data_IF_016833935187
#
_entry.id   IF_016833935187
#
_cell.length_a   1.000
_cell.length_b   1.000
_cell.length_c   1.000
_cell.angle_alpha   90.00
_cell.angle_beta   90.00
_cell.angle_gamma   90.00
#
_symmetry.space_group_name_H-M   'P 1'
#
loop_
_entity.id
_entity.type
_entity.pdbx_description
1 polymer ?
#
# COMPACT_ATOMS: atom_id res chain seq x y z
N UNK A 1 8.01 -21.33 3.66
CA UNK A 1 7.70 -19.94 3.22
C UNK A 1 6.41 -20.64 4.42
N UNK A 2 6.31 -19.46 5.76
CA UNK A 2 5.11 -19.86 6.18
C UNK A 2 4.87 -18.66 6.44
N UNK A 3 3.89 -18.31 5.43
CA UNK A 3 2.90 -17.37 5.55
C UNK A 3 1.60 -17.22 6.42
N UNK A 4 1.64 -16.21 7.45
CA UNK A 4 1.04 -16.11 8.46
C UNK A 4 -0.18 -15.23 8.13
N UNK A 5 -1.49 -15.43 8.01
CA UNK A 5 -2.67 -15.24 7.36
C UNK A 5 -3.49 -14.14 8.84
N UNK A 6 -3.22 -12.67 8.87
CA UNK A 6 -4.30 -11.91 9.84
C UNK A 6 -5.65 -11.68 8.93
N UNK A 7 -6.19 -11.95 10.23
CA UNK A 7 -7.81 -11.15 9.58
C UNK A 7 -7.99 -10.40 11.11
N UNK A 8 -8.14 -9.03 10.78
CA UNK A 8 -8.87 -7.64 11.40
C UNK A 8 -9.52 -7.29 11.56
N UNK A 9 -10.82 -6.98 11.90
CA UNK A 9 -12.16 -6.20 11.74
C UNK A 9 -11.89 -4.44 12.20
N UNK A 10 -12.31 -3.75 11.25
CA UNK A 10 -11.92 -2.43 11.26
C UNK A 10 -12.30 -1.67 12.46
N UNK A 11 -11.28 -1.16 12.84
CA UNK A 11 -10.58 0.39 13.46
C UNK A 11 -9.55 0.98 13.11
N UNK A 12 -9.66 2.46 12.75
CA UNK A 12 -8.63 3.32 12.63
C UNK A 12 -6.88 2.70 13.04
N UNK A 13 -7.18 2.63 14.08
CA UNK A 13 -5.94 2.36 14.80
C UNK A 13 -5.24 0.86 14.64
N UNK A 14 -5.97 0.03 13.97
CA UNK A 14 -5.11 -1.43 13.87
C UNK A 14 -3.99 -1.28 12.46
N UNK A 15 -4.84 -0.71 11.22
CA UNK A 15 -3.21 -1.01 10.29
C UNK A 15 -2.31 -0.26 10.85
N UNK A 16 -2.31 1.07 11.30
CA UNK A 16 -1.23 1.63 12.18
C UNK A 16 -0.13 0.89 13.50
N UNK A 17 -1.42 0.37 14.02
CA UNK A 17 -0.81 -0.66 15.07
C UNK A 17 -0.59 -1.94 14.60
N UNK A 18 -0.76 -2.27 13.71
CA UNK A 18 -0.56 -4.03 14.00
C UNK A 18 0.54 -3.42 12.18
N UNK A 19 0.91 -2.39 11.83
CA UNK A 19 2.48 -1.89 11.12
C UNK A 19 3.28 -1.33 12.08
N UNK A 20 2.55 -1.01 13.31
CA UNK A 20 3.52 0.30 14.03
C UNK A 20 3.79 -0.12 15.32
N UNK A 21 3.48 -1.11 16.13
CA UNK A 21 3.25 -0.92 17.34
C UNK A 21 4.59 -2.04 18.18
N UNK A 22 4.81 -3.05 17.28
CA UNK A 22 6.17 -4.01 18.23
C UNK A 22 6.79 -4.84 16.78
N UNK A 23 7.15 -4.42 16.33
CA UNK A 23 8.20 -4.84 15.39
C UNK A 23 8.76 -6.36 15.50
N UNK A 24 7.55 -7.76 14.95
CA UNK A 24 8.17 -8.69 14.68
C UNK A 24 9.33 -8.95 14.48
N UNK A 25 10.68 -10.04 15.19
CA UNK A 25 11.80 -9.71 15.06
C UNK A 25 11.91 -9.98 13.22
N UNK A 26 12.42 -9.45 12.87
CA UNK A 26 12.60 -9.49 11.54
C UNK A 26 11.94 -9.39 10.22
N UNK A 27 10.79 -8.45 10.71
CA UNK A 27 9.83 -7.76 9.54
C UNK A 27 10.22 -6.04 9.29
N UNK A 28 11.44 -5.72 9.00
CA UNK A 28 11.65 -4.44 8.20
C UNK A 28 10.92 -4.12 7.18
N UNK A 29 11.05 -4.83 5.96
CA UNK A 29 10.31 -4.19 4.76
C UNK A 29 9.46 -5.40 4.32
N UNK A 30 8.83 -4.98 4.02
CA UNK A 30 7.33 -5.77 3.80
C UNK A 30 6.45 -5.54 2.41
N UNK A 31 5.79 -5.91 1.81
CA UNK A 31 4.50 -6.15 0.85
C UNK A 31 3.26 -6.52 2.12
N UNK A 32 2.16 -4.80 1.18
CA UNK A 32 0.96 -5.29 1.92
C UNK A 32 0.20 -5.79 0.93
N UNK A 33 -1.01 -6.97 1.05
CA UNK A 33 -1.49 -7.30 -0.36
C UNK A 33 -2.96 -7.81 0.51
N UNK A 34 -4.04 -7.31 -0.10
CA UNK A 34 -5.22 -7.82 0.24
C UNK A 34 -5.88 -9.28 -0.51
N UNK A 35 -7.04 -9.86 -0.39
CA UNK A 35 -8.03 -10.76 -1.40
C UNK A 35 -8.24 -9.15 -2.24
N UNK A 36 -8.99 -10.12 -3.65
CA UNK A 36 -9.81 -9.52 -4.58
C UNK A 36 -11.09 -8.83 -4.14
N UNK A 37 -11.40 -7.66 -4.05
CA UNK A 37 -12.74 -7.13 -3.73
C UNK A 37 -13.35 -6.88 -5.02
N UNK A 38 -14.47 -6.81 -4.40
CA UNK A 38 -15.98 -6.89 -5.50
C UNK A 38 -17.20 -6.43 -4.33
N UNK A 39 -18.03 -6.00 -5.27
CA UNK A 39 -19.34 -5.32 -4.70
C UNK A 39 -19.50 -6.65 -3.80
N UNK A 40 -19.80 -7.72 -3.95
CA UNK A 40 -20.23 -9.16 -3.01
C UNK A 40 -19.37 -9.12 -1.85
N UNK A 41 -17.70 -8.96 -2.15
CA UNK A 41 -17.19 -9.32 -0.79
C UNK A 41 -16.63 -8.30 -0.01
N UNK A 42 -16.80 -6.92 -0.52
CA UNK A 42 -16.16 -5.51 0.06
C UNK A 42 -17.18 -5.67 1.48
N UNK A 43 -18.13 -6.21 2.10
CA UNK A 43 -18.56 -6.40 3.60
C UNK A 43 -18.39 -7.41 4.35
N UNK A 44 -17.17 -8.48 3.76
CA UNK A 44 -16.89 -9.50 4.53
C UNK A 44 -15.80 -8.80 5.53
N UNK A 45 -15.11 -9.43 6.87
CA UNK A 45 -14.12 -8.93 7.40
C UNK A 45 -12.94 -8.39 6.60
N UNK A 46 -11.97 -7.57 7.09
CA UNK A 46 -10.78 -7.01 6.46
C UNK A 46 -9.60 -8.48 6.36
N UNK A 47 -9.14 -8.70 5.21
CA UNK A 47 -8.44 -9.83 5.24
C UNK A 47 -7.06 -9.54 4.69
N UNK A 48 -6.03 -9.08 5.01
CA UNK A 48 -4.58 -8.99 4.64
C UNK A 48 -3.03 -9.69 4.79
N UNK A 49 -2.31 -10.07 4.23
CA UNK A 49 -1.13 -10.13 4.23
C UNK A 49 -0.08 -9.30 4.51
N UNK A 50 1.44 -10.06 4.76
CA UNK A 50 2.40 -8.99 5.18
C UNK A 50 3.32 -9.84 4.78
N UNK A 51 4.04 -9.55 3.63
CA UNK A 51 5.12 -10.47 3.05
C UNK A 51 6.74 -10.22 2.84
N UNK A 52 7.57 -10.76 3.87
CA UNK A 52 8.56 -10.42 4.18
C UNK A 52 9.52 -9.95 3.06
N UNK A 53 10.14 -9.04 2.24
CA UNK A 53 10.89 -8.60 1.61
C UNK A 53 11.96 -7.84 1.07
N UNK A 54 13.27 -8.49 1.87
CA UNK A 54 14.20 -7.96 2.33
C UNK A 54 15.41 -7.16 1.18
N UNK A 55 14.39 -6.97 -0.06
CA UNK A 55 15.38 -6.50 -0.99
C UNK A 55 14.10 -4.87 -1.19
N UNK A 56 13.37 -4.56 -0.46
CA UNK A 56 12.98 -3.45 -0.71
C UNK A 56 13.66 -2.21 0.29
N UNK A 57 14.65 -2.48 0.97
CA UNK A 57 15.67 -0.96 1.32
C UNK A 57 16.34 -0.60 -0.03
N UNK A 58 16.24 -0.12 -0.76
CA UNK A 58 16.51 0.54 -1.52
C UNK A 58 16.07 1.99 -1.75
N UNK A 59 17.59 2.82 -1.98
CA UNK A 59 17.51 4.08 -1.55
C UNK A 59 16.19 5.10 -2.78
N UNK A 60 15.37 5.34 -1.11
CA UNK A 60 13.86 5.95 -2.08
C UNK A 60 14.44 7.06 -3.20
N UNK A 61 13.42 6.83 -4.16
CA UNK A 61 14.13 7.48 -5.36
C UNK A 61 13.07 8.94 -5.31
N UNK A 62 13.19 10.00 -5.29
CA UNK A 62 12.17 11.32 -5.31
C UNK A 62 11.91 11.34 -6.62
N UNK A 63 12.81 11.28 -7.67
CA UNK A 63 12.62 11.30 -9.21
C UNK A 63 10.93 10.46 -9.36
N UNK A 64 11.21 9.15 -8.71
CA UNK A 64 10.27 8.22 -9.34
C UNK A 64 8.71 8.57 -9.83
N UNK A 65 7.85 9.73 -9.04
CA UNK A 65 6.24 10.36 -9.28
C UNK A 65 6.62 11.40 -9.24
N UNK A 66 7.72 11.92 -9.15
CA UNK A 66 8.26 13.83 -8.90
C UNK A 66 6.57 14.89 -9.98
N UNK A 67 6.28 14.45 -11.56
CA UNK A 67 5.36 14.95 -12.30
C UNK A 67 4.29 15.12 -11.53
N UNK A 68 4.48 14.22 -10.75
CA UNK A 68 2.30 14.31 -10.18
C UNK A 68 2.65 14.55 -8.47
N UNK A 69 3.89 14.22 -7.81
CA UNK A 69 3.66 15.49 -6.31
C UNK A 69 3.17 16.88 -6.39
N UNK A 70 3.11 17.48 -7.66
CA UNK A 70 2.81 18.96 -7.51
C UNK A 70 1.21 19.28 -7.57
N UNK A 71 0.05 17.67 -7.79
CA UNK A 71 -0.75 17.83 -7.44
C UNK A 71 -1.38 16.94 -6.24
N UNK A 72 -0.47 16.84 -5.91
CA UNK A 72 -0.65 16.38 -4.32
C UNK A 72 -1.83 16.83 -3.24
N UNK A 73 -2.69 16.47 -2.32
CA UNK A 73 -3.50 16.90 -1.51
C UNK A 73 -3.50 16.12 -0.50
N UNK A 74 -2.88 16.75 0.43
CA UNK A 74 -2.33 16.49 2.04
C UNK A 74 -1.48 15.63 2.29
N UNK A 75 -0.14 16.04 1.04
CA UNK A 75 1.03 15.34 1.13
C UNK A 75 0.80 13.96 -0.21
N UNK A 76 -0.74 13.35 -0.75
CA UNK A 76 -0.77 11.96 -0.98
C UNK A 76 -1.66 12.21 -2.92
N UNK A 77 -0.68 11.98 -3.57
CA UNK A 77 -1.43 11.57 -4.77
C UNK A 77 -1.61 10.35 -5.75
N UNK A 78 -2.66 10.57 -6.47
CA UNK A 78 -3.52 9.48 -6.81
C UNK A 78 -3.39 9.78 -9.02
N UNK A 79 -2.91 8.62 -9.15
CA UNK A 79 -2.63 8.77 -10.52
C UNK A 79 -3.01 7.44 -11.43
N UNK A 80 -3.23 7.49 -12.77
CA UNK A 80 -3.22 5.78 -13.32
C UNK A 80 -1.61 5.78 -13.82
N UNK A 81 -0.58 4.19 -13.67
CA UNK A 81 0.20 4.16 -14.19
C UNK A 81 0.58 4.27 -15.68
N UNK A 82 1.47 4.44 -16.31
CA UNK A 82 2.26 4.24 -17.67
C UNK A 82 1.06 3.51 -18.80
N UNK A 83 0.86 2.44 -17.93
CA UNK A 83 0.37 1.15 -18.87
C UNK A 83 -1.25 1.17 -18.84
N UNK A 84 -1.80 2.09 -18.48
CA UNK A 84 -3.61 2.42 -18.25
C UNK A 84 -4.16 1.36 -17.11
N UNK A 85 -3.72 0.38 -16.58
CA UNK A 85 -3.52 -1.02 -16.33
C UNK A 85 -3.92 -0.51 -14.65
N UNK A 86 -3.46 0.43 -14.25
CA UNK A 86 -3.54 0.07 -12.37
C UNK A 86 -3.75 1.73 -11.99
N UNK A 87 -4.43 1.94 -11.00
CA UNK A 87 -4.05 3.36 -10.41
C UNK A 87 -3.70 3.22 -9.17
N UNK A 88 -2.54 4.08 -8.74
CA UNK A 88 -1.63 4.15 -7.95
C UNK A 88 -1.93 5.39 -7.27
N UNK A 89 -1.23 5.35 -6.07
CA UNK A 89 -1.56 6.39 -4.74
C UNK A 89 -0.02 6.21 -4.17
N UNK A 90 0.50 7.24 -3.70
CA UNK A 90 2.05 7.95 -3.46
C UNK A 90 2.11 8.94 -2.91
N UNK A 91 2.71 8.86 -1.34
CA UNK A 91 3.45 9.80 -0.63
C UNK A 91 3.68 10.77 -1.52
N UNK A 92 3.86 12.37 -1.67
CA UNK A 92 4.97 12.51 -2.07
C UNK A 92 5.65 13.56 -0.85
N UNK A 93 7.19 14.22 -0.97
CA UNK A 93 8.45 14.10 0.04
C UNK A 93 8.28 15.06 0.66
N UNK A 94 6.88 15.01 2.08
CA UNK A 94 6.90 16.00 3.17
C UNK A 94 7.77 15.66 4.00
N UNK A 95 8.61 14.51 4.21
CA UNK A 95 9.56 14.50 5.47
C UNK A 95 11.01 14.19 4.82
N UNK A 96 11.45 13.46 5.84
CA UNK A 96 12.94 12.75 5.22
C UNK A 96 12.67 11.89 4.46
N UNK A 97 13.81 11.40 3.64
CA UNK A 97 13.37 10.59 2.37
C UNK A 97 13.73 8.75 2.71
N UNK A 98 14.49 8.79 3.58
CA UNK A 98 14.32 7.56 4.18
C UNK A 98 13.14 6.79 4.91
N UNK A 99 11.61 7.83 5.24
CA UNK A 99 10.44 7.49 5.27
C UNK A 99 9.64 6.65 3.62
N UNK A 100 10.26 7.11 2.19
CA UNK A 100 9.21 7.28 1.36
C UNK A 100 10.14 5.75 0.72
N UNK A 101 11.05 4.84 0.71
CA UNK A 101 11.22 3.36 0.37
C UNK A 101 10.35 2.49 -0.12
N UNK A 102 9.35 2.29 1.39
CA UNK A 102 8.36 1.26 0.85
C UNK A 102 7.71 1.77 2.39
N UNK A 103 6.85 0.81 2.54
CA UNK A 103 5.33 0.50 3.42
C UNK A 103 5.65 0.48 5.08
N UNK A 104 6.83 -0.09 5.48
CA UNK A 104 7.91 -0.12 6.62
C UNK A 104 7.82 0.62 7.25
N UNK A 105 9.04 1.60 6.26
CA UNK A 105 9.50 3.05 6.10
C UNK A 105 8.47 4.02 6.81
N UNK A 106 7.74 4.07 5.74
CA UNK A 106 6.38 5.16 6.09
C UNK A 106 5.39 4.80 6.67
N UNK A 107 5.48 3.96 7.40
CA UNK A 107 4.18 3.63 9.11
C UNK A 107 5.36 4.16 10.11
N UNK A 108 6.84 4.01 9.46
CA UNK A 108 8.04 4.59 11.35
C UNK A 108 7.84 5.66 10.96
N UNK A 109 8.54 6.16 9.64
CA UNK A 109 8.79 7.71 9.80
C UNK A 109 8.08 9.13 9.17
N UNK A 110 7.13 8.42 8.45
CA UNK A 110 6.35 9.30 7.67
C UNK A 110 5.27 10.16 8.90
N UNK A 111 5.17 11.31 8.54
CA UNK A 111 4.23 12.50 9.67
C UNK A 111 2.74 11.13 9.72
N UNK A 112 2.18 12.01 10.95
CA UNK A 112 0.82 10.66 11.00
C UNK A 112 -0.17 11.52 10.83
N UNK A 113 -0.35 12.75 9.85
CA UNK A 113 -1.13 13.20 9.05
C UNK A 113 -1.18 12.63 7.45
N UNK A 114 0.02 12.20 7.51
CA UNK A 114 0.55 11.63 6.22
C UNK A 114 0.33 10.65 5.65
N UNK A 115 0.37 9.84 7.01
CA UNK A 115 -0.06 7.94 6.55
C UNK A 115 -1.79 8.11 6.99
N UNK A 116 -2.32 9.25 7.54
CA UNK A 116 -3.93 9.24 7.50
C UNK A 116 -4.55 9.54 6.28
N UNK A 117 -3.46 10.53 5.41
CA UNK A 117 -4.52 10.47 3.81
C UNK A 117 -3.89 9.99 3.08
N UNK A 118 -2.88 9.34 3.29
CA UNK A 118 -2.59 8.12 2.39
C UNK A 118 -3.73 7.04 2.24
N UNK A 119 -4.07 6.44 4.02
CA UNK A 119 -5.48 4.98 4.03
C UNK A 119 -6.75 6.02 3.33
N UNK A 120 -6.92 7.32 3.70
CA UNK A 120 -8.15 8.07 3.36
C UNK A 120 -8.00 7.71 1.55
N UNK A 121 -6.87 7.86 0.62
CA UNK A 121 -7.02 8.32 -0.24
C UNK A 121 -7.16 6.98 -1.05
N UNK A 122 -6.71 5.94 -0.68
CA UNK A 122 -6.70 4.32 -0.87
C UNK A 122 -8.42 4.25 -0.62
N UNK A 123 -8.96 4.44 0.42
CA UNK A 123 -10.18 4.17 0.81
C UNK A 123 -11.04 4.83 -0.41
N UNK A 124 -11.16 5.81 -0.48
CA UNK A 124 -11.81 6.48 -1.75
C UNK A 124 -11.36 6.06 -3.07
N UNK A 125 -10.13 5.98 -3.53
CA UNK A 125 -10.19 5.13 -4.57
C UNK A 125 -10.74 3.74 -5.03
N UNK A 126 -10.79 2.86 -3.68
CA UNK A 126 -11.25 1.29 -3.33
C UNK A 126 -12.74 1.93 -4.09
N UNK A 127 -13.50 2.90 -2.58
CA UNK A 127 -14.77 2.96 -2.77
C UNK A 127 -15.40 3.44 -4.61
N UNK A 128 -14.46 4.08 -5.30
CA UNK A 128 -14.79 4.54 -6.62
C UNK A 128 -14.48 3.61 -7.37
N UNK A 129 -13.88 2.47 -6.98
CA UNK A 129 -13.48 1.43 -8.42
C UNK A 129 -14.15 0.06 -7.77
N UNK A 130 -14.63 -0.48 -6.83
CA UNK A 130 -15.35 -1.21 -6.52
C UNK A 130 -17.11 -1.70 -7.41
N UNK A 131 -17.26 -2.48 -8.02
CA UNK A 131 -18.03 -3.30 -8.42
C UNK A 131 -17.99 -4.87 -8.79
N UNK A 132 -18.62 -5.06 -10.11
CA UNK A 132 -18.72 -6.35 -10.46
C UNK A 132 -17.51 -7.20 -10.90
N UNK A 133 -16.30 -6.21 -11.16
CA UNK A 133 -15.12 -6.50 -11.44
C UNK A 133 -14.16 -6.62 -10.10
N UNK A 134 -13.40 -7.83 -9.53
CA UNK A 134 -12.45 -7.79 -9.10
C UNK A 134 -11.65 -6.47 -9.06
N UNK A 135 -11.11 -6.13 -7.96
CA UNK A 135 -9.69 -4.96 -7.57
C UNK A 135 -9.19 -5.57 -6.69
N UNK A 136 -7.89 -5.57 -7.01
CA UNK A 136 -6.48 -6.31 -6.28
C UNK A 136 -6.11 -5.03 -5.67
N UNK A 137 -5.51 -4.80 -4.38
CA UNK A 137 -4.79 -3.78 -3.96
C UNK A 137 -3.73 -4.04 -2.88
N UNK A 138 -2.68 -3.52 -2.67
CA UNK A 138 -1.40 -4.08 -2.41
C UNK A 138 -0.63 -2.80 -2.49
N UNK A 139 0.55 -2.82 -2.02
CA UNK A 139 1.76 -1.77 -2.08
C UNK A 139 3.39 -2.56 -3.06
N UNK A 140 2.89 -3.38 -3.75
CA UNK A 140 4.25 -3.59 -4.62
C UNK A 140 5.55 -3.36 -4.11
N UNK A 141 6.42 -2.99 -5.20
CA UNK A 141 7.96 -2.30 -4.64
C UNK A 141 8.70 -2.89 -5.23
N UNK A 142 9.16 -3.70 -6.00
CA UNK A 142 10.27 -4.02 -6.07
C UNK A 142 10.69 -3.62 -7.57
N UNK A 143 9.81 -2.44 -8.28
CA UNK A 143 10.70 -1.91 -9.63
C UNK A 143 11.01 -0.98 -9.21
N UNK A 144 10.56 -0.23 -8.19
CA UNK A 144 10.46 1.52 -7.85
C UNK A 144 10.46 1.49 -6.48
N UNK A 145 11.25 2.13 -6.36
CA UNK A 145 11.58 2.50 -4.60
C UNK A 145 11.45 3.60 -4.03
N UNK A 146 9.85 3.51 -4.31
CA UNK A 146 9.26 4.79 -3.53
C UNK A 146 7.84 3.90 -3.51
N UNK A 147 7.19 4.13 -2.02
CA UNK A 147 5.76 3.23 -1.73
C UNK A 147 5.00 4.15 -2.67
N UNK A 148 4.36 3.01 -3.18
CA UNK A 148 3.01 3.56 -3.65
C UNK A 148 1.96 2.13 -3.83
N UNK A 149 0.76 2.11 -3.31
CA UNK A 149 -0.33 1.15 -3.41
C UNK A 149 -1.21 1.26 -4.49
N UNK A 150 -1.15 0.36 -5.25
CA UNK A 150 -1.96 0.03 -6.68
C UNK A 150 -3.21 -0.69 -6.38
N UNK A 151 -4.30 -0.10 -7.13
CA UNK A 151 -5.20 -0.76 -7.43
C UNK A 151 -5.22 -1.55 -8.52
N UNK A 152 -5.02 -2.75 -8.98
CA UNK A 152 -4.98 -3.39 -10.42
C UNK A 152 -6.02 -4.28 -10.80
N UNK A 153 -6.35 -4.05 -12.34
CA UNK A 153 -7.70 -5.20 -12.49
C UNK A 153 -7.04 -6.74 -12.74
N UNK A 154 -6.07 -6.88 -12.23
CA UNK A 154 -5.14 -8.21 -12.05
C UNK A 154 -4.24 -8.78 -11.21
N UNK A 155 -3.91 -9.64 -10.36
CA UNK A 155 -3.02 -9.67 -9.22
C UNK A 155 -1.65 -9.40 -9.39
N UNK A 156 -1.20 -8.43 -9.92
CA UNK A 156 0.20 -8.12 -10.93
C UNK A 156 0.76 -8.24 -9.81
N UNK A 157 1.94 -8.95 -9.65
CA UNK A 157 3.06 -8.36 -8.12
C UNK A 157 2.70 -9.30 -7.19
N UNK A 158 1.59 -9.67 -7.18
CA UNK A 158 1.28 -10.25 -5.68
C UNK A 158 1.76 -11.51 -5.48
N UNK A 159 2.38 -12.00 -4.10
CA UNK A 159 3.38 -12.64 -3.34
C UNK A 159 2.65 -13.78 -2.53
N UNK A 160 1.48 -13.37 -2.56
CA UNK A 160 0.72 -14.55 -1.63
C UNK A 160 -0.35 -15.41 -3.11
N UNK A 161 -0.10 -16.54 -3.04
CA UNK A 161 -0.52 -17.31 -3.65
C UNK A 161 -2.23 -17.98 -3.86
N UNK A 162 -2.62 -17.20 -2.32
CA UNK A 162 -4.20 -17.81 -2.15
C UNK A 162 -4.98 -16.15 -3.18
N UNK A 163 -4.09 -15.30 -2.52
CA UNK A 163 -4.92 -14.02 -3.66
C UNK A 163 -5.22 -13.76 -5.15
N UNK A 164 -3.93 -14.52 -5.72
CA UNK A 164 -3.50 -14.94 -7.32
C UNK A 164 -4.81 -15.03 -8.07
#
# INVERSE_FOLDING_TARGET
MSVKVLALDLERTLIDNALSGRPRPGLSEFRWETPSVTADTVSRPFEYVVLDTPGLARAADPEAFAEYFPRAADGVVEFTNLGGDAVLIAPSPVADRSAYGHLGAFVRHAPETQRDALWRAVGEAMARRIGAKPVWLSTAGAGVPWLHVRLDDRPKYYGFAPYR
#
